data_IF_094332929090
#
_entry.id   IF_094332929090
#
_cell.length_a   1.000
_cell.length_b   1.000
_cell.length_c   1.000
_cell.angle_alpha   90.00
_cell.angle_beta   90.00
_cell.angle_gamma   90.00
#
_symmetry.space_group_name_H-M   'P 1'
#
loop_
_entity.id
_entity.type
_entity.pdbx_description
1 polymer ?
#
# COMPACT_ATOMS: atom_id res chain seq x y z
N UNK A 1 -11.60 13.41 -14.14
CA UNK A 1 -10.32 12.71 -13.33
C UNK A 1 -11.77 12.46 -11.58
N UNK A 2 -11.37 11.17 -11.47
CA UNK A 2 -12.15 10.14 -10.87
C UNK A 2 -10.92 9.88 -9.48
N UNK A 3 -11.24 9.75 -8.56
CA UNK A 3 -10.45 9.87 -7.25
C UNK A 3 -10.59 8.41 -6.67
N UNK A 4 -9.72 7.49 -6.12
CA UNK A 4 -10.00 6.00 -6.09
C UNK A 4 -9.15 6.05 -4.74
N UNK A 5 -9.50 5.61 -3.31
CA UNK A 5 -8.66 5.42 -2.51
C UNK A 5 -8.47 3.43 -2.19
N UNK A 6 -7.67 3.01 -2.96
CA UNK A 6 -7.51 1.50 -1.81
C UNK A 6 -6.58 1.27 -0.84
N UNK A 7 -7.24 1.25 0.15
CA UNK A 7 -7.16 0.62 1.50
C UNK A 7 -6.40 -0.81 1.43
N UNK A 8 -5.23 -1.32 1.96
CA UNK A 8 -4.86 -2.66 1.96
C UNK A 8 -4.35 -3.09 3.70
N UNK A 9 -5.61 -3.70 4.46
CA UNK A 9 -5.00 -4.07 5.13
C UNK A 9 -4.20 -5.32 5.50
N UNK A 10 -3.05 -5.29 6.31
CA UNK A 10 -1.66 -6.69 6.38
C UNK A 10 -1.60 -6.65 7.52
N UNK A 11 -0.73 -7.77 7.90
CA UNK A 11 -0.56 -8.39 9.36
C UNK A 11 0.50 -9.53 8.84
N UNK A 12 1.67 -9.32 9.29
CA UNK A 12 2.77 -10.13 8.73
C UNK A 12 2.87 -10.59 7.43
N UNK A 13 2.21 -10.33 6.60
CA UNK A 13 2.05 -10.75 5.20
C UNK A 13 2.75 -9.89 3.90
N UNK A 14 4.20 -9.87 4.26
CA UNK A 14 5.22 -8.89 3.74
C UNK A 14 5.17 -9.40 1.77
N UNK A 15 5.50 -10.76 1.62
CA UNK A 15 5.63 -11.55 0.73
C UNK A 15 4.56 -11.33 -0.44
N UNK A 16 3.19 -11.65 0.42
CA UNK A 16 1.96 -11.64 -0.29
C UNK A 16 1.38 -9.82 -0.95
N UNK A 17 1.78 -8.97 0.02
CA UNK A 17 1.74 -7.31 0.50
C UNK A 17 2.44 -7.21 -0.98
N UNK A 18 3.95 -7.61 -1.07
CA UNK A 18 4.35 -7.24 -2.42
C UNK A 18 3.88 -7.89 -3.92
N UNK A 19 3.58 -9.04 -4.11
CA UNK A 19 2.83 -9.46 -4.77
C UNK A 19 1.26 -8.86 -5.20
N UNK A 20 0.44 -8.27 -3.97
CA UNK A 20 -1.06 -7.42 -4.62
C UNK A 20 -0.04 -6.29 -4.93
N UNK A 21 1.02 -5.52 -4.30
CA UNK A 21 1.28 -4.13 -4.82
C UNK A 21 1.89 -4.13 -6.55
N UNK A 22 2.23 -5.38 -6.28
CA UNK A 22 2.55 -5.66 -7.61
C UNK A 22 1.95 -5.63 -8.88
N UNK A 23 0.72 -6.19 -8.55
CA UNK A 23 -0.67 -6.47 -9.41
C UNK A 23 -1.59 -5.13 -9.62
N UNK A 24 -1.40 -4.31 -8.75
CA UNK A 24 -2.03 -3.10 -9.39
C UNK A 24 -0.90 -2.48 -10.53
N UNK A 25 -1.73 -2.96 -11.44
CA UNK A 25 -1.48 -1.98 -12.81
C UNK A 25 -2.74 -1.07 -12.62
N UNK A 26 -2.33 0.47 -13.20
CA UNK A 26 -3.59 1.07 -13.52
C UNK A 26 -2.56 2.39 -15.04
N UNK A 27 -3.43 1.76 -15.53
CA UNK A 27 -3.53 2.23 -17.22
C UNK A 27 -4.49 3.37 -17.63
N UNK A 28 -4.94 4.09 -16.63
CA UNK A 28 -6.29 4.90 -16.98
C UNK A 28 -6.16 6.53 -16.91
N UNK A 29 -5.61 7.48 -17.76
CA UNK A 29 -5.36 8.81 -17.77
C UNK A 29 -6.06 9.52 -17.00
N UNK A 30 -7.44 9.18 -16.53
CA UNK A 30 -8.36 9.81 -15.90
C UNK A 30 -8.70 9.23 -14.48
N UNK A 31 -7.48 8.40 -13.66
CA UNK A 31 -8.34 7.90 -12.58
C UNK A 31 -6.95 8.20 -11.30
N UNK A 32 -6.74 8.78 -10.55
CA UNK A 32 -5.97 9.05 -9.40
C UNK A 32 -6.25 8.21 -8.43
N UNK A 33 -5.09 7.18 -8.46
CA UNK A 33 -5.53 6.22 -7.43
C UNK A 33 -4.17 6.33 -5.93
N UNK A 34 -5.09 6.38 -5.07
CA UNK A 34 -4.45 6.67 -3.67
C UNK A 34 -3.99 5.45 -2.83
N UNK A 35 -2.82 4.88 -2.62
CA UNK A 35 -2.94 3.28 -2.12
C UNK A 35 -2.04 3.72 -0.75
N UNK A 36 -3.50 3.07 0.47
CA UNK A 36 -3.35 3.43 1.74
C UNK A 36 -3.14 1.82 2.14
N UNK A 37 -1.74 1.75 2.73
CA UNK A 37 -1.63 0.23 3.44
C UNK A 37 -1.89 0.54 5.33
N UNK A 38 -2.71 -0.24 5.82
CA UNK A 38 -3.41 -0.31 6.82
C UNK A 38 -2.25 -1.82 7.82
N UNK A 39 -1.12 -1.50 8.46
CA UNK A 39 -0.18 -2.53 9.23
C UNK A 39 -0.62 -2.59 10.54
N UNK A 40 -1.42 -3.68 10.83
CA UNK A 40 -2.00 -3.71 12.02
C UNK A 40 -1.04 -4.72 13.19
N UNK A 41 -0.77 -4.39 14.26
CA UNK A 41 0.63 -4.91 15.31
C UNK A 41 2.12 -5.33 14.07
N UNK A 42 2.06 -5.40 12.67
CA UNK A 42 2.72 -5.95 12.12
C UNK A 42 3.93 -4.47 11.84
N UNK A 43 4.89 -4.19 13.46
CA UNK A 43 5.85 -3.22 13.28
C UNK A 43 6.76 -3.48 11.87
N UNK A 44 7.02 -4.78 11.87
CA UNK A 44 8.17 -5.09 10.72
C UNK A 44 8.06 -4.43 9.04
N UNK A 45 6.57 -4.92 8.89
CA UNK A 45 6.00 -4.45 7.83
C UNK A 45 5.84 -2.74 7.44
N UNK A 46 5.48 -2.36 8.56
CA UNK A 46 5.46 -0.86 8.72
C UNK A 46 6.87 -0.34 8.23
N UNK A 47 7.93 -0.52 8.97
CA UNK A 47 8.90 -0.15 9.11
C UNK A 47 9.66 -0.47 7.19
N UNK A 48 9.80 -1.52 7.13
CA UNK A 48 10.23 -1.59 5.28
C UNK A 48 9.22 -0.80 4.37
N UNK A 49 7.90 -0.50 4.51
CA UNK A 49 6.79 -0.05 3.56
C UNK A 49 7.58 1.56 4.11
N UNK A 50 7.67 1.66 5.24
CA UNK A 50 8.27 3.70 4.94
C UNK A 50 9.24 4.01 4.54
N UNK A 51 10.42 2.72 5.02
CA UNK A 51 11.35 2.87 4.35
C UNK A 51 11.94 2.90 2.90
N UNK A 52 10.71 2.39 2.28
CA UNK A 52 10.75 1.56 0.23
C UNK A 52 10.61 3.85 0.07
N UNK A 53 11.51 3.30 -1.15
CA UNK A 53 10.88 4.41 -2.00
C UNK A 53 9.88 4.27 -3.18
N UNK A 54 9.29 3.72 -2.69
CA UNK A 54 8.09 3.30 -3.70
C UNK A 54 7.04 4.04 -3.75
N UNK A 55 6.83 4.66 -5.09
CA UNK A 55 6.11 5.70 -5.27
C UNK A 55 4.60 4.97 -6.10
N UNK A 56 4.48 3.80 -5.13
CA UNK A 56 2.78 3.54 -5.63
C UNK A 56 2.42 3.66 -4.35
N UNK A 57 3.10 3.59 -3.49
CA UNK A 57 2.16 3.58 -2.01
C UNK A 57 2.09 5.35 -1.37
N UNK A 58 1.00 5.70 -1.31
CA UNK A 58 0.57 7.34 -1.04
C UNK A 58 1.18 6.74 0.81
N UNK A 59 0.33 6.17 1.64
CA UNK A 59 0.59 6.50 2.91
C UNK A 59 0.96 5.39 3.26
N UNK A 60 1.20 4.96 4.09
CA UNK A 60 1.05 4.13 5.55
C UNK A 60 0.70 4.30 6.73
N UNK A 61 -0.12 3.42 7.55
CA UNK A 61 -0.84 3.82 8.90
C UNK A 61 -0.20 2.56 9.98
N UNK A 62 -0.03 2.71 10.70
CA UNK A 62 0.60 1.54 11.38
C UNK A 62 -0.76 1.59 12.76
N UNK A 63 -1.41 0.90 13.24
CA UNK A 63 -2.04 0.32 14.25
C UNK A 63 -1.46 -0.66 15.32
N UNK A 64 -1.29 -0.18 16.66
CA UNK A 64 -0.88 -0.75 17.90
C UNK A 64 -1.53 -2.11 18.08
#
# INVERSE_FOLDING_TARGET
>A
MKHIDLIIPTRNRWKKLQRCLKSISFDISDIILDVIIICDGDHETAYKLLSSNDSLITRVIYIK
#
